data_IF_822363152575
#
_entry.id   IF_822363152575
#
_cell.length_a   1.000
_cell.length_b   1.000
_cell.length_c   1.000
_cell.angle_alpha   90.00
_cell.angle_beta   90.00
_cell.angle_gamma   90.00
#
_symmetry.space_group_name_H-M   'P 1'
#
loop_
_entity.id
_entity.type
_entity.pdbx_description
1 polymer ?
#
# COMPACT_ATOMS: atom_id res chain seq x y z
N UNK A 1 -22.85 0.49 -24.51
CA UNK A 1 -22.51 0.37 -23.35
C UNK A 1 -21.11 -0.01 -22.77
N UNK A 2 -20.28 0.39 -22.21
CA UNK A 2 -19.00 -0.69 -21.89
C UNK A 2 -19.41 -1.51 -20.50
N UNK A 3 -19.30 -2.46 -20.63
CA UNK A 3 -19.60 -3.65 -18.99
C UNK A 3 -19.02 -2.91 -18.16
N UNK A 4 -19.90 -2.64 -16.53
CA UNK A 4 -19.35 -1.69 -16.06
C UNK A 4 -18.57 -3.35 -15.10
N UNK A 5 -17.29 -3.00 -14.45
CA UNK A 5 -16.43 -3.86 -14.12
C UNK A 5 -16.37 -3.88 -12.56
N UNK A 6 -17.04 -4.94 -11.96
CA UNK A 6 -17.13 -5.43 -10.81
C UNK A 6 -15.76 -5.51 -10.19
N UNK A 7 -15.36 -4.80 -9.14
CA UNK A 7 -14.14 -5.76 -8.43
C UNK A 7 -14.18 -5.91 -7.44
N UNK A 8 -13.57 -7.41 -7.17
CA UNK A 8 -13.41 -7.61 -5.92
C UNK A 8 -12.47 -7.34 -4.53
N UNK A 9 -12.28 -7.88 -4.05
CA UNK A 9 -11.42 -7.81 -2.63
C UNK A 9 -10.00 -8.73 -3.31
N UNK A 10 -9.09 -8.12 -2.33
CA UNK A 10 -7.47 -9.11 -2.59
C UNK A 10 -6.73 -9.82 -1.41
N UNK A 11 -6.74 -10.70 -1.02
CA UNK A 11 -6.33 -11.57 0.09
C UNK A 11 -5.44 -12.13 -0.27
N UNK A 12 -4.41 -12.17 0.57
CA UNK A 12 -3.17 -13.26 0.18
C UNK A 12 -2.58 -13.48 -1.23
N UNK A 13 -2.80 -12.34 -1.67
CA UNK A 13 -1.64 -11.86 -3.42
C UNK A 13 -2.73 -12.40 -4.25
N UNK A 14 -4.52 -13.11 -4.11
CA UNK A 14 -5.51 -13.51 -4.82
C UNK A 14 -6.36 -12.31 -4.89
N UNK A 15 -7.41 -12.57 -6.03
CA UNK A 15 -8.71 -11.13 -6.07
C UNK A 15 -9.54 -12.46 -6.04
N UNK A 16 -10.61 -12.11 -4.78
CA UNK A 16 -12.30 -12.91 -4.89
C UNK A 16 -13.01 -11.90 -5.25
N UNK A 17 -13.95 -12.94 -5.61
CA UNK A 17 -15.73 -12.12 -5.52
C UNK A 17 -16.08 -11.92 -4.70
N UNK A 18 -16.50 -11.10 -3.63
CA UNK A 18 -17.52 -10.36 -2.79
C UNK A 18 -18.36 -11.28 -2.55
N UNK A 19 -18.99 -11.56 -1.24
CA UNK A 19 -20.13 -12.30 -1.06
C UNK A 19 -21.24 -10.55 -0.78
N UNK A 20 -20.31 -9.13 -0.61
CA UNK A 20 -21.94 -8.05 -0.24
C UNK A 20 -22.64 -8.04 -0.84
N UNK A 21 -23.46 -7.87 -0.38
CA UNK A 21 -24.63 -7.40 -1.25
C UNK A 21 -25.29 -5.90 -1.73
N UNK A 22 -24.11 -5.03 -1.34
CA UNK A 22 -23.98 -3.59 -1.62
C UNK A 22 -22.52 -3.15 -2.45
N UNK A 23 -22.78 -2.86 -3.28
CA UNK A 23 -21.42 -1.82 -3.68
C UNK A 23 -21.73 -0.66 -4.05
N UNK A 24 -20.40 0.14 -4.30
CA UNK A 24 -20.24 1.60 -4.23
C UNK A 24 -19.37 1.62 -6.06
N UNK A 25 -20.27 2.71 -6.38
CA UNK A 25 -19.91 3.30 -7.74
C UNK A 25 -18.47 3.93 -8.11
N UNK A 26 -18.06 3.64 -8.41
CA UNK A 26 -16.41 3.88 -9.04
C UNK A 26 -17.18 5.09 -10.19
N UNK A 27 -16.86 6.57 -10.45
CA UNK A 27 -16.77 7.48 -11.29
C UNK A 27 -15.76 7.87 -11.86
N UNK A 28 -15.58 8.38 -13.36
CA UNK A 28 -15.01 9.34 -14.08
C UNK A 28 -15.43 10.66 -13.26
N UNK A 29 -14.80 11.21 -12.60
CA UNK A 29 -14.97 12.54 -11.98
C UNK A 29 -15.24 13.68 -13.06
N UNK A 30 -14.76 13.64 -14.42
CA UNK A 30 -14.78 14.49 -16.20
C UNK A 30 -16.03 14.48 -15.55
N UNK A 31 -16.76 13.37 -16.64
CA UNK A 31 -17.88 13.06 -17.20
C UNK A 31 -19.40 12.40 -16.28
N UNK A 32 -18.80 12.07 -15.19
CA UNK A 32 -20.24 11.50 -14.08
C UNK A 32 -20.22 10.19 -14.54
N UNK A 33 -19.58 9.51 -15.49
CA UNK A 33 -20.00 7.79 -16.25
C UNK A 33 -19.34 7.16 -14.83
N UNK A 34 -20.14 6.02 -14.50
CA UNK A 34 -19.63 5.04 -13.72
C UNK A 34 -18.46 4.31 -14.58
N UNK A 35 -17.08 4.08 -13.94
CA UNK A 35 -16.37 3.39 -14.40
C UNK A 35 -16.12 1.68 -14.11
N UNK A 36 -16.20 2.03 -12.52
CA UNK A 36 -16.87 0.24 -11.79
C UNK A 36 -17.49 0.12 -10.85
N UNK A 37 -17.10 -0.89 -9.83
CA UNK A 37 -18.19 -0.92 -8.95
C UNK A 37 -17.29 -1.44 -7.50
N UNK A 38 -17.34 -0.92 -6.57
CA UNK A 38 -16.83 -1.86 -5.42
C UNK A 38 -17.08 -2.20 -4.12
N UNK A 39 -17.44 -3.76 -3.79
CA UNK A 39 -17.73 -4.20 -2.66
C UNK A 39 -17.60 -3.19 -1.43
N UNK A 40 -18.74 -2.99 -0.72
CA UNK A 40 -18.60 -2.96 0.66
C UNK A 40 -18.65 -4.37 1.49
N UNK A 41 -17.35 -4.51 1.15
CA UNK A 41 -17.02 -6.28 2.28
C UNK A 41 -17.67 -6.55 3.24
N UNK A 42 -18.08 -8.05 3.29
CA UNK A 42 -18.83 -8.06 4.64
C UNK A 42 -17.76 -8.17 6.22
N UNK A 43 -18.07 -8.27 7.10
CA UNK A 43 -16.98 -8.15 8.12
C UNK A 43 -16.14 -9.49 8.23
N UNK A 44 -16.94 -10.57 7.59
CA UNK A 44 -16.00 -11.70 7.69
C UNK A 44 -15.01 -12.00 6.16
N UNK A 45 -15.19 -10.83 5.61
CA UNK A 45 -14.44 -10.84 4.24
C UNK A 45 -12.97 -10.23 4.72
N UNK A 46 -13.37 -8.96 5.93
CA UNK A 46 -12.45 -8.19 6.26
C UNK A 46 -11.81 -8.99 7.63
N UNK A 47 -12.80 -10.02 8.51
CA UNK A 47 -11.66 -10.76 9.37
C UNK A 47 -10.72 -11.55 8.77
N UNK A 48 -11.01 -11.89 6.91
CA UNK A 48 -10.08 -13.09 6.42
C UNK A 48 -9.00 -12.15 6.16
N UNK A 49 -9.28 -10.97 5.50
CA UNK A 49 -7.92 -10.24 5.13
C UNK A 49 -6.83 -10.26 6.32
N UNK A 50 -7.55 -9.61 7.69
CA UNK A 50 -6.71 -9.71 9.42
C UNK A 50 -6.40 -10.49 9.35
N UNK A 51 -6.73 -12.00 9.28
CA UNK A 51 -6.00 -13.05 9.78
C UNK A 51 -4.92 -13.93 8.74
N UNK A 52 -5.04 -13.21 7.20
CA UNK A 52 -3.88 -13.53 6.56
C UNK A 52 -2.96 -12.63 6.86
N UNK A 53 -3.07 -11.44 6.99
CA UNK A 53 -1.97 -10.71 7.15
C UNK A 53 -1.09 -11.22 8.31
N UNK A 54 -2.57 -11.32 9.90
CA UNK A 54 -1.35 -12.34 10.84
C UNK A 54 -1.02 -13.38 10.91
N UNK A 55 -1.35 -14.36 9.69
CA UNK A 55 -1.11 -15.75 9.69
C UNK A 55 0.75 -14.76 8.35
N UNK A 56 0.96 -14.01 7.92
CA UNK A 56 2.07 -13.83 7.23
C UNK A 56 3.18 -13.41 8.40
N UNK A 57 2.84 -12.70 9.27
CA UNK A 57 3.36 -11.49 9.91
C UNK A 57 5.18 -12.38 10.51
N UNK A 58 4.57 -13.80 11.31
CA UNK A 58 5.92 -14.65 11.44
C UNK A 58 7.10 -14.36 10.51
N UNK A 59 6.63 -14.80 9.57
CA UNK A 59 7.85 -15.02 8.54
C UNK A 59 7.97 -13.45 7.97
N UNK A 60 7.55 -12.62 7.73
CA UNK A 60 7.94 -11.47 7.50
C UNK A 60 8.42 -11.05 8.11
N UNK A 61 8.58 -10.46 9.82
CA UNK A 61 9.58 -10.17 10.98
C UNK A 61 10.17 -10.76 10.82
N UNK A 62 10.32 -11.87 10.71
CA UNK A 62 12.21 -12.91 10.63
C UNK A 62 12.62 -12.84 9.79
N UNK A 63 12.30 -12.22 8.42
CA UNK A 63 13.55 -11.99 7.45
C UNK A 63 14.20 -10.90 8.15
N UNK A 64 15.71 -10.93 7.30
CA UNK A 64 16.69 -10.37 7.54
C UNK A 64 16.30 -8.91 6.83
N UNK A 65 16.87 -7.77 7.18
CA UNK A 65 16.69 -6.37 6.32
C UNK A 65 16.73 -6.43 5.25
N UNK A 66 18.24 -7.31 4.58
CA UNK A 66 18.31 -7.18 3.27
C UNK A 66 17.36 -8.19 2.59
N UNK A 67 17.16 -9.31 2.60
CA UNK A 67 15.73 -9.80 2.39
C UNK A 67 14.79 -8.86 1.79
N UNK A 68 13.56 -8.23 2.92
CA UNK A 68 12.97 -7.43 3.14
C UNK A 68 13.27 -5.87 2.34
N UNK A 69 14.22 -5.49 1.80
CA UNK A 69 15.05 -4.68 1.23
C UNK A 69 14.68 -4.95 -0.49
N UNK A 70 15.01 -6.26 -0.26
CA UNK A 70 14.60 -7.01 -1.88
C UNK A 70 13.54 -6.81 -2.63
N UNK A 71 12.50 -6.89 -1.60
CA UNK A 71 10.98 -6.62 -1.78
C UNK A 71 10.63 -5.24 -2.12
N UNK A 72 11.56 -4.34 -1.41
CA UNK A 72 11.18 -2.84 -1.90
C UNK A 72 11.48 -2.48 -3.28
N UNK A 73 12.40 -3.22 -3.48
CA UNK A 73 13.45 -3.14 -4.99
C UNK A 73 12.35 -3.83 -5.96
N UNK A 74 11.50 -4.85 -5.83
CA UNK A 74 10.91 -5.58 -6.90
C UNK A 74 9.44 -4.89 -6.75
N UNK A 75 9.44 -4.02 -6.08
CA UNK A 75 8.05 -2.85 -5.90
C UNK A 75 8.34 -2.29 -6.25
N UNK A 76 9.07 -1.79 -6.33
CA UNK A 76 9.44 -0.24 -6.96
C UNK A 76 9.73 -0.31 -8.72
N UNK A 77 10.33 -1.44 -9.00
CA UNK A 77 10.71 -1.80 -10.47
C UNK A 77 9.13 -2.08 -10.87
N UNK A 78 8.59 -2.62 -10.17
CA UNK A 78 6.91 -3.00 -10.93
C UNK A 78 6.19 -1.95 -10.87
N UNK A 79 5.77 -0.62 -9.93
CA UNK A 79 5.74 0.56 -10.01
C UNK A 79 5.99 1.40 -11.08
N UNK A 80 7.44 1.51 -11.37
CA UNK A 80 8.36 2.28 -12.59
C UNK A 80 7.30 1.40 -14.17
N UNK A 81 6.96 0.01 -14.07
CA UNK A 81 6.77 -0.64 -15.42
C UNK A 81 5.24 0.02 -15.09
N UNK A 82 4.81 0.18 -14.63
CA UNK A 82 3.57 0.08 -14.76
C UNK A 82 2.93 2.02 -14.55
N UNK A 83 4.18 2.93 -14.43
CA UNK A 83 3.14 4.13 -13.93
C UNK A 83 2.67 4.98 -15.04
N UNK A 84 2.57 4.71 -16.42
CA UNK A 84 1.59 5.28 -17.35
C UNK A 84 0.49 4.72 -17.02
N UNK A 85 -0.17 3.12 -16.99
CA UNK A 85 -1.37 2.80 -17.11
C UNK A 85 -1.84 3.39 -15.82
N UNK A 86 -1.25 3.20 -14.48
CA UNK A 86 -1.36 3.86 -13.21
C UNK A 86 -1.79 5.38 -13.00
N UNK A 87 -1.25 5.93 -13.81
CA UNK A 87 -0.80 8.02 -13.91
C UNK A 87 -2.82 8.05 -14.82
N UNK A 88 -3.09 7.15 -16.12
CA UNK A 88 -4.17 7.07 -16.84
C UNK A 88 -4.99 6.84 -15.85
N UNK A 89 -5.36 5.41 -15.09
CA UNK A 89 -6.54 5.70 -13.70
C UNK A 89 -6.84 6.34 -13.29
N UNK A 90 -5.56 6.94 -12.32
CA UNK A 90 -5.41 8.27 -11.50
C UNK A 90 -6.15 9.59 -12.59
N UNK A 91 -5.86 10.09 -13.62
CA UNK A 91 -6.53 10.87 -14.29
C UNK A 91 -8.06 10.58 -14.32
N UNK A 92 -8.48 9.50 -14.66
CA UNK A 92 -9.83 9.18 -15.00
C UNK A 92 -10.74 9.05 -13.82
N UNK A 93 -10.27 8.79 -12.55
CA UNK A 93 -11.24 8.41 -11.73
C UNK A 93 -11.29 10.11 -10.74
N UNK A 94 -10.10 10.68 -10.94
CA UNK A 94 -10.18 12.45 -9.99
C UNK A 94 -10.68 13.26 -10.98
N UNK A 95 -10.31 12.69 -12.56
CA UNK A 95 -10.75 14.03 -13.52
C UNK A 95 -9.34 14.93 -13.54
N UNK A 96 -8.44 14.81 -12.82
CA UNK A 96 -6.81 15.08 -13.20
C UNK A 96 -6.43 15.40 -14.63
N UNK A 97 -5.67 16.35 -14.84
CA UNK A 97 -4.69 16.35 -16.29
C UNK A 97 -4.14 15.59 -16.39
N UNK A 98 -3.74 14.86 -17.04
CA UNK A 98 -2.80 13.39 -17.45
C UNK A 98 -0.99 13.74 -16.28
N UNK A 99 -0.69 15.31 -16.64
CA UNK A 99 0.75 15.96 -16.33
C UNK A 99 0.42 15.74 -14.62
N UNK A 100 -0.64 16.36 -13.74
CA UNK A 100 -0.71 16.15 -12.52
C UNK A 100 -0.64 14.59 -12.29
N UNK A 101 -1.67 13.82 -12.41
CA UNK A 101 -1.87 12.36 -12.62
C UNK A 101 -0.18 11.70 -12.64
N UNK A 102 0.50 11.71 -13.55
CA UNK A 102 1.94 11.15 -13.39
C UNK A 102 2.50 11.63 -12.63
N UNK A 103 2.39 12.94 -11.90
CA UNK A 103 2.98 13.47 -10.86
C UNK A 103 2.93 12.96 -9.84
N UNK A 104 1.34 12.92 -9.18
CA UNK A 104 0.53 11.81 -8.26
C UNK A 104 1.32 10.27 -7.97
N UNK A 105 1.25 9.76 -9.38
CA UNK A 105 1.95 8.34 -9.35
C UNK A 105 3.68 8.37 -9.09
N UNK A 106 4.38 9.62 -9.59
CA UNK A 106 6.19 9.72 -8.97
C UNK A 106 6.41 9.75 -7.45
N UNK A 107 5.12 10.37 -7.20
CA UNK A 107 5.10 10.76 -5.53
C UNK A 107 4.53 9.69 -4.75
N UNK A 108 4.03 8.61 -5.40
CA UNK A 108 3.84 7.24 -4.92
C UNK A 108 5.27 6.45 -4.80
N UNK A 109 5.76 6.99 -5.73
CA UNK A 109 7.11 5.52 -5.96
C UNK A 109 8.33 6.00 -5.07
N UNK A 110 8.53 7.61 -4.77
CA UNK A 110 9.16 8.18 -4.11
C UNK A 110 9.58 7.32 -2.47
N UNK A 111 8.02 7.32 -2.02
CA UNK A 111 8.30 6.60 -0.34
C UNK A 111 8.59 5.22 -0.66
N UNK A 112 8.43 4.99 -2.02
CA UNK A 112 8.94 3.09 -1.77
C UNK A 112 10.98 3.51 -2.49
N UNK A 113 10.66 4.36 -2.87
CA UNK A 113 12.67 4.48 -3.11
C UNK A 113 13.19 4.78 -2.06
N UNK A 114 13.10 5.21 -0.89
CA UNK A 114 13.02 5.59 0.67
C UNK A 114 12.84 4.09 1.34
N UNK A 115 12.36 3.24 1.09
CA UNK A 115 11.85 2.45 2.15
C UNK A 115 13.23 1.44 1.23
N UNK A 116 13.36 1.76 0.38
CA UNK A 116 14.51 0.81 -0.43
C UNK A 116 16.23 0.99 0.79
N UNK A 117 16.28 2.19 1.17
CA UNK A 117 17.14 2.15 2.31
C UNK A 117 16.99 1.87 3.93
N UNK A 118 15.96 0.59 4.08
CA UNK A 118 15.44 0.24 5.43
C UNK A 118 16.66 0.02 5.73
N UNK A 119 17.90 -0.66 5.76
CA UNK A 119 18.96 -1.51 6.55
C UNK A 119 19.53 -0.47 6.96
N UNK A 120 19.28 1.04 6.35
CA UNK A 120 20.24 2.17 7.21
C UNK A 120 19.16 2.61 8.04
N UNK A 121 17.63 2.86 7.83
CA UNK A 121 16.65 3.83 8.46
C UNK A 121 16.32 2.88 9.51
N UNK A 122 16.35 1.84 9.78
CA UNK A 122 15.74 0.84 10.89
C UNK A 122 16.92 0.89 12.26
N UNK A 123 18.30 1.31 11.71
CA UNK A 123 18.97 1.16 12.83
C UNK A 123 18.86 1.68 14.35
N UNK A 124 19.34 1.69 15.45
CA UNK A 124 18.51 2.15 16.85
C UNK A 124 20.20 2.97 16.91
N UNK A 125 19.85 3.53 18.03
CA UNK A 125 21.24 4.71 18.62
C UNK A 125 21.53 3.83 19.79
N UNK A 126 23.23 3.38 20.19
CA UNK A 126 23.21 3.20 21.62
C UNK A 126 24.16 4.25 22.00
N UNK A 127 24.42 4.23 23.16
CA UNK A 127 25.13 5.17 23.81
C UNK A 127 25.97 4.10 25.26
N UNK A 128 27.01 4.43 25.87
CA UNK A 128 27.86 4.14 26.18
C UNK A 128 28.04 5.13 27.75
N UNK A 129 28.22 4.37 29.12
CA UNK A 129 28.53 5.00 29.85
C UNK A 129 27.40 5.74 30.61
N UNK A 130 26.20 6.06 29.80
CA UNK A 130 25.32 7.47 30.55
C UNK A 130 25.58 7.54 31.56
N UNK A 131 25.28 6.45 32.44
CA UNK A 131 26.02 6.71 33.72
C UNK A 131 27.10 5.60 34.17
N UNK A 132 27.42 5.84 35.16
CA UNK A 132 28.76 4.82 36.03
C UNK A 132 28.33 3.64 35.69
N UNK A 133 28.68 2.29 34.63
CA UNK A 133 28.24 1.19 35.05
C UNK A 133 27.15 0.97 33.18
N UNK A 134 26.81 1.91 32.73
CA UNK A 134 25.01 1.50 32.33
C UNK A 134 25.63 1.84 31.03
N UNK A 135 25.22 0.94 30.08
CA UNK A 135 24.93 1.43 28.27
C UNK A 135 23.67 1.51 28.28
N UNK A 136 23.00 2.07 26.93
CA UNK A 136 21.88 2.42 26.32
C UNK A 136 21.97 1.79 25.12
N UNK A 137 20.93 1.15 24.71
CA UNK A 137 20.48 0.53 23.20
C UNK A 137 19.17 0.88 22.91
N UNK A 138 19.02 1.06 21.88
CA UNK A 138 17.62 1.32 20.96
C UNK A 138 17.58 0.18 20.30
N UNK A 139 16.35 -0.91 20.20
CA UNK A 139 16.20 -1.84 19.33
C UNK A 139 14.40 -1.12 18.69
N UNK A 140 14.36 -0.68 17.24
CA UNK A 140 13.62 -1.09 16.24
C UNK A 140 12.97 -2.75 16.47
N UNK A 141 11.32 -2.69 16.76
CA UNK A 141 10.61 -4.10 16.91
C UNK A 141 9.75 -3.29 15.57
N UNK A 142 8.94 -4.73 14.87
CA UNK A 142 7.67 -4.41 14.32
C UNK A 142 6.83 -3.89 15.02
N UNK A 143 5.68 -3.74 14.59
CA UNK A 143 4.35 -3.32 15.58
C UNK A 143 3.12 -4.00 15.02
N UNK A 144 3.38 -4.90 14.18
CA UNK A 144 2.38 -6.11 13.29
C UNK A 144 1.67 -5.84 12.20
N UNK A 145 0.57 -6.14 12.61
CA UNK A 145 -0.19 -5.81 11.10
C UNK A 145 -1.28 -4.35 11.86
N UNK A 146 -1.71 -4.15 10.95
CA UNK A 146 -1.48 -2.47 10.54
C UNK A 146 -2.66 -2.36 9.46
N UNK A 147 -4.13 -1.70 9.94
CA UNK A 147 -4.65 -1.24 8.59
C UNK A 147 -4.56 0.32 8.40
N UNK A 148 -4.67 0.77 7.14
CA UNK A 148 -5.14 2.04 6.53
C UNK A 148 -6.42 2.12 6.20
N UNK A 149 -6.93 3.46 6.37
CA UNK A 149 -8.12 4.36 5.94
C UNK A 149 -7.57 5.57 4.90
N UNK A 150 -7.24 5.66 3.89
CA UNK A 150 -6.24 6.44 3.06
C UNK A 150 -7.74 7.40 2.67
N UNK A 151 -7.03 8.86 2.01
CA UNK A 151 -8.47 9.85 1.24
C UNK A 151 -7.99 9.63 0.25
N UNK A 152 -8.87 9.94 -1.12
CA UNK A 152 -9.41 9.43 -2.68
C UNK A 152 -8.74 10.97 -2.99
N UNK A 153 -7.59 11.91 -2.44
CA UNK A 153 -7.52 13.15 -3.15
C UNK A 153 -5.74 12.95 -3.97
N UNK A 154 -5.24 11.69 -3.42
CA UNK A 154 -3.80 11.18 -3.89
C UNK A 154 -4.01 9.73 -3.68
N UNK A 155 -4.79 9.04 -4.94
CA UNK A 155 -5.61 7.33 -5.12
C UNK A 155 -3.83 6.49 -4.95
N UNK A 156 -2.75 6.69 -5.50
CA UNK A 156 -1.78 6.70 -5.78
C UNK A 156 -0.46 6.72 -4.41
N UNK A 157 -0.28 8.21 -4.14
CA UNK A 157 1.15 8.45 -2.89
C UNK A 157 0.21 7.92 -1.88
N UNK A 158 -0.63 8.16 -1.42
CA UNK A 158 -1.09 8.01 0.18
C UNK A 158 -0.67 6.15 0.58
N UNK A 159 -1.77 5.32 -0.38
CA UNK A 159 -1.81 3.96 -0.24
C UNK A 159 -0.18 3.52 -0.02
N UNK A 160 0.62 3.97 -1.27
CA UNK A 160 2.04 3.09 -1.37
C UNK A 160 2.81 4.02 -0.43
N UNK A 161 2.62 5.20 -0.21
CA UNK A 161 3.64 5.62 1.30
C UNK A 161 3.37 4.66 2.37
N UNK A 162 2.50 4.08 2.79
CA UNK A 162 1.87 3.34 4.55
C UNK A 162 3.05 2.03 4.52
#
# INVERSE_FOLDING_TARGET
>A
MAEIKKMGYCVNGEWKESKAEKYMDVTDSSTGEVIAQVPCCTPDEVEEAIASAQAAFPEWSSLSLAKRQQYMFRWRDVLYAHKEELSVLCAKELGKNIKEARGDVQKAIEPTEEACALPTMIQGDAAMQVTTGYDTATYRKPLGVTAGIVPMNFPAMIPWGW
#
